data_IF_273188498790
#
_entry.id   IF_273188498790
#
_cell.length_a   1.000
_cell.length_b   1.000
_cell.length_c   1.000
_cell.angle_alpha   90.00
_cell.angle_beta   90.00
_cell.angle_gamma   90.00
#
_symmetry.space_group_name_H-M   'P 1'
#
loop_
_entity.id
_entity.type
_entity.pdbx_description
1 polymer ?
#
# COMPACT_ATOMS: atom_id res chain seq x y z
N UNK A 1 -4.06 15.49 -2.52
CA UNK A 1 -4.58 15.71 -1.31
C UNK A 1 -5.97 16.44 -1.54
N UNK A 2 -6.30 16.39 -0.22
CA UNK A 2 -7.74 17.19 0.12
C UNK A 2 -7.33 18.80 -0.02
N UNK A 3 -8.15 19.25 -1.03
CA UNK A 3 -8.11 20.84 -1.33
C UNK A 3 -9.45 21.25 -0.89
N UNK A 4 -9.54 22.75 0.12
CA UNK A 4 -10.58 23.38 0.83
C UNK A 4 -10.48 25.15 -0.44
N UNK A 5 -11.34 24.96 -1.41
CA UNK A 5 -11.49 26.28 -1.53
C UNK A 5 -12.79 26.91 -0.81
N UNK A 6 -12.29 28.51 -0.57
CA UNK A 6 -13.15 29.38 -0.07
C UNK A 6 -13.64 30.22 -1.42
N UNK A 7 -14.50 30.26 -1.24
CA UNK A 7 -15.43 31.21 -2.26
C UNK A 7 -16.17 32.32 -1.38
N UNK A 8 -15.77 33.52 -1.00
CA UNK A 8 -16.82 34.51 -0.65
C UNK A 8 -17.92 34.60 -1.66
N UNK A 9 -18.97 35.39 -1.07
CA UNK A 9 -20.05 35.47 -1.94
C UNK A 9 -19.97 36.43 -3.31
N UNK A 10 -19.53 37.13 -3.10
CA UNK A 10 -18.72 38.43 -4.14
C UNK A 10 -18.53 37.85 -5.21
N UNK A 11 -17.19 37.26 -4.74
CA UNK A 11 -16.76 36.63 -5.81
C UNK A 11 -17.49 35.26 -6.60
N UNK A 12 -18.49 34.46 -5.76
CA UNK A 12 -19.30 33.78 -6.10
C UNK A 12 -20.34 34.28 -7.42
N UNK A 13 -20.48 36.05 -7.02
CA UNK A 13 -21.49 36.75 -8.47
C UNK A 13 -20.60 37.25 -8.88
N UNK A 14 -19.13 37.87 -9.08
CA UNK A 14 -18.53 38.15 -10.14
C UNK A 14 -18.93 37.24 -11.63
N UNK A 15 -18.64 38.44 -12.60
CA UNK A 15 -19.21 37.90 -14.14
C UNK A 15 -17.11 37.72 -14.29
N UNK A 16 -16.98 36.63 -14.90
CA UNK A 16 -15.79 35.62 -15.15
C UNK A 16 -16.21 35.55 -16.56
N UNK A 17 -14.73 36.48 -17.58
CA UNK A 17 -14.75 36.03 -18.72
C UNK A 17 -13.68 34.52 -19.23
N UNK A 18 -14.73 32.94 -19.24
CA UNK A 18 -14.28 32.39 -19.41
C UNK A 18 -12.92 32.03 -20.15
N UNK A 19 -13.20 32.74 -21.43
CA UNK A 19 -11.88 32.83 -22.31
C UNK A 19 -10.22 32.99 -21.97
N UNK A 20 -10.36 34.10 -20.49
CA UNK A 20 -9.09 33.90 -20.24
C UNK A 20 -8.81 32.89 -19.23
N UNK A 21 -9.47 31.93 -18.98
CA UNK A 21 -9.07 30.75 -18.26
C UNK A 21 -8.61 29.73 -18.89
N UNK A 22 -6.96 29.97 -18.16
CA UNK A 22 -5.88 28.96 -18.77
C UNK A 22 -6.44 27.22 -18.46
N UNK A 23 -6.28 26.36 -19.24
CA UNK A 23 -5.87 24.95 -18.86
C UNK A 23 -5.02 24.85 -17.95
N UNK A 24 -5.04 24.50 -17.01
CA UNK A 24 -3.81 24.04 -15.98
C UNK A 24 -3.42 22.70 -16.51
N UNK A 25 -1.77 22.19 -17.06
CA UNK A 25 -1.60 20.99 -17.20
C UNK A 25 -0.36 20.75 -16.59
N UNK A 26 -0.82 19.54 -15.25
CA UNK A 26 0.34 18.94 -14.41
C UNK A 26 0.82 17.94 -15.40
N UNK A 27 2.33 18.27 -15.53
CA UNK A 27 3.17 16.95 -15.94
C UNK A 27 3.43 16.09 -14.79
N UNK A 28 3.93 14.95 -14.80
CA UNK A 28 4.30 14.05 -13.85
C UNK A 28 6.01 14.48 -14.08
N UNK A 29 6.55 14.23 -12.94
CA UNK A 29 8.06 14.29 -12.59
C UNK A 29 8.15 13.40 -13.59
N UNK A 30 9.14 13.11 -14.40
CA UNK A 30 9.91 11.88 -15.32
C UNK A 30 11.24 11.80 -14.57
N UNK A 31 11.34 10.37 -14.75
CA UNK A 31 12.81 10.14 -14.00
C UNK A 31 13.88 9.77 -14.95
N UNK A 32 15.09 10.76 -15.12
CA UNK A 32 15.88 10.92 -15.60
C UNK A 32 17.54 10.97 -15.16
N UNK A 33 17.63 10.29 -14.13
CA UNK A 33 19.17 9.82 -13.62
C UNK A 33 19.40 8.48 -13.44
N UNK A 34 20.01 8.06 -14.88
CA UNK A 34 21.03 6.96 -15.28
C UNK A 34 22.31 6.70 -14.42
N UNK A 35 22.76 7.78 -13.68
CA UNK A 35 23.77 7.14 -12.72
C UNK A 35 23.52 7.00 -11.48
N UNK A 36 22.13 7.40 -11.13
CA UNK A 36 21.48 7.02 -9.70
C UNK A 36 20.96 6.09 -9.86
N UNK A 37 20.43 5.50 -10.73
CA UNK A 37 19.74 4.32 -11.30
C UNK A 37 20.98 2.70 -11.65
N UNK A 38 21.64 2.78 -11.98
CA UNK A 38 22.97 2.31 -11.77
C UNK A 38 23.66 1.58 -10.44
N UNK A 39 23.59 2.97 -9.82
CA UNK A 39 23.90 3.07 -8.43
C UNK A 39 22.94 1.97 -7.34
N UNK A 40 21.61 2.00 -7.90
CA UNK A 40 20.59 1.44 -6.99
C UNK A 40 20.45 -0.10 -7.22
N UNK A 41 20.68 -0.16 -8.72
CA UNK A 41 20.96 -1.65 -9.47
C UNK A 41 22.11 -2.12 -9.08
N UNK A 42 23.16 -1.81 -8.40
CA UNK A 42 24.53 -2.10 -7.80
C UNK A 42 24.60 -2.48 -6.83
N UNK A 43 23.74 -1.62 -5.53
CA UNK A 43 23.81 -1.61 -4.65
C UNK A 43 22.89 -2.80 -4.44
N UNK A 44 21.71 -2.80 -4.98
CA UNK A 44 20.24 -3.95 -4.89
C UNK A 44 20.66 -5.48 -5.28
N UNK A 45 22.39 -5.35 -6.45
CA UNK A 45 22.76 -6.73 -6.78
C UNK A 45 23.27 -7.33 -5.78
N UNK A 46 24.40 -6.41 -4.64
CA UNK A 46 25.07 -6.64 -3.78
C UNK A 46 24.56 -6.96 -2.32
N UNK A 47 23.42 -6.53 -2.35
CA UNK A 47 22.19 -6.86 -1.43
C UNK A 47 22.10 -8.25 -0.97
N UNK A 48 22.28 -8.81 0.03
CA UNK A 48 22.14 -10.15 0.63
C UNK A 48 20.73 -10.66 0.93
N UNK A 49 20.29 -9.49 1.95
CA UNK A 49 18.84 -9.37 2.19
C UNK A 49 17.67 -7.88 1.65
N UNK A 50 17.28 -8.14 0.49
CA UNK A 50 16.86 -6.95 -0.12
C UNK A 50 15.49 -7.21 0.24
N UNK A 51 14.74 -5.94 1.02
CA UNK A 51 13.27 -5.87 0.62
C UNK A 51 13.12 -4.76 -0.37
N UNK A 52 11.32 -5.03 -0.98
CA UNK A 52 10.58 -3.77 -1.04
C UNK A 52 9.70 -3.57 -0.54
N UNK A 53 9.32 -2.21 0.14
CA UNK A 53 8.37 -1.51 0.49
C UNK A 53 7.00 -0.88 -0.11
N UNK A 54 6.12 -1.65 -0.34
CA UNK A 54 4.84 -1.01 -0.92
C UNK A 54 4.36 -0.27 -0.97
N UNK A 55 4.14 1.23 -1.30
CA UNK A 55 3.29 2.03 -0.53
C UNK A 55 1.78 2.18 -1.68
N UNK A 56 1.19 2.95 -1.20
CA UNK A 56 -0.08 3.57 -1.74
C UNK A 56 -0.22 3.96 -3.09
N UNK A 57 1.06 4.86 -3.16
CA UNK A 57 1.86 5.72 -4.53
C UNK A 57 1.49 4.60 -5.70
N UNK A 58 1.40 3.12 -5.77
CA UNK A 58 1.74 2.30 -6.68
C UNK A 58 0.08 2.57 -7.40
N UNK A 59 -0.98 2.66 -6.49
CA UNK A 59 -2.34 2.85 -6.88
C UNK A 59 -2.68 3.82 -7.56
N UNK A 60 -1.91 5.05 -6.60
CA UNK A 60 -2.56 6.41 -7.13
C UNK A 60 -1.28 6.94 -8.21
N UNK A 61 -0.68 6.45 -8.70
CA UNK A 61 0.23 6.43 -10.16
C UNK A 61 -0.33 5.43 -11.17
N UNK A 62 -1.62 4.82 -10.91
CA UNK A 62 -1.78 3.80 -11.96
C UNK A 62 -0.80 2.96 -11.94
N UNK A 63 -0.12 2.64 -11.37
CA UNK A 63 1.14 1.52 -11.88
C UNK A 63 1.29 0.35 -11.10
N UNK A 64 0.42 -0.35 -10.98
CA UNK A 64 -0.17 -1.49 -10.56
C UNK A 64 0.69 -2.97 -11.33
N UNK A 65 -0.21 -2.92 -12.70
CA UNK A 65 0.53 -4.14 -13.51
C UNK A 65 1.78 -3.57 -13.68
N UNK A 66 2.76 -2.36 -13.59
CA UNK A 66 4.09 -2.31 -14.42
C UNK A 66 4.92 -2.80 -13.11
N UNK A 67 4.25 -2.37 -11.33
CA UNK A 67 5.10 -2.80 -10.36
C UNK A 67 4.90 -4.59 -10.20
N UNK A 68 3.73 -5.03 -10.59
CA UNK A 68 4.26 -6.36 -10.97
C UNK A 68 4.87 -7.19 -11.86
N UNK A 69 5.05 -6.33 -12.90
CA UNK A 69 5.89 -7.19 -14.03
C UNK A 69 7.29 -6.84 -12.99
N UNK A 70 7.60 -5.38 -12.89
CA UNK A 70 8.75 -5.44 -12.04
C UNK A 70 9.15 -6.40 -11.09
N UNK A 71 7.76 -6.40 -9.98
CA UNK A 71 8.25 -7.56 -8.55
C UNK A 71 9.40 -8.81 -9.10
N UNK A 72 8.61 -9.50 -10.59
CA UNK A 72 8.76 -10.52 -11.22
C UNK A 72 9.92 -10.90 -11.82
N UNK A 73 10.02 -9.81 -12.21
CA UNK A 73 11.35 -9.87 -13.18
C UNK A 73 13.04 -9.99 -12.15
N UNK A 74 12.66 -8.65 -11.03
CA UNK A 74 13.82 -8.73 -10.08
C UNK A 74 13.75 -9.71 -8.89
N UNK A 75 12.50 -10.58 -8.72
CA UNK A 75 12.54 -11.60 -7.73
C UNK A 75 12.68 -10.98 -6.09
N UNK A 76 12.50 -10.14 -5.72
CA UNK A 76 12.75 -9.72 -4.62
C UNK A 76 11.42 -9.63 -3.36
N UNK A 77 11.31 -10.15 -2.32
CA UNK A 77 10.13 -9.89 -1.42
C UNK A 77 9.85 -8.94 -1.17
N UNK A 78 8.85 -8.66 -1.38
CA UNK A 78 7.58 -7.28 -0.96
C UNK A 78 6.59 -7.63 0.63
N UNK A 79 7.29 -6.29 1.12
CA UNK A 79 6.34 -6.01 2.36
C UNK A 79 5.44 -4.83 2.01
N UNK A 80 4.03 -4.70 2.60
CA UNK A 80 2.99 -4.07 2.29
C UNK A 80 2.77 -2.97 3.43
N UNK A 81 2.30 -1.46 2.75
CA UNK A 81 2.13 -0.54 4.35
C UNK A 81 -0.01 -0.78 3.98
N UNK A 82 -0.01 -0.44 4.77
CA UNK A 82 -1.20 -0.42 4.85
C UNK A 82 -2.24 -0.23 3.36
N UNK A 83 -2.22 1.27 2.87
CA UNK A 83 -2.35 1.22 1.42
C UNK A 83 -2.14 0.02 0.04
N UNK A 84 -1.07 -0.45 0.65
CA UNK A 84 -0.90 -1.81 -0.68
C UNK A 84 -0.73 -3.25 -0.01
N UNK A 85 -1.89 -4.06 0.87
CA UNK A 85 -1.64 -4.89 1.01
C UNK A 85 -2.29 -5.80 -0.35
N UNK A 86 -2.94 -5.25 -1.18
CA UNK A 86 -3.56 -5.62 -2.81
C UNK A 86 -2.58 -5.56 -3.72
N UNK A 87 -1.54 -5.47 -3.97
CA UNK A 87 -0.74 -4.60 -4.59
C UNK A 87 -0.12 -5.91 -5.17
N UNK A 88 -0.39 -7.23 -4.23
CA UNK A 88 -0.09 -8.23 -4.56
C UNK A 88 -0.66 -9.57 -4.17
N UNK A 89 -1.65 -10.48 -5.09
CA UNK A 89 -1.92 -11.69 -4.43
C UNK A 89 -1.77 -12.42 -3.57
N UNK A 90 -2.29 -12.61 -2.42
CA UNK A 90 -2.15 -12.99 -1.14
C UNK A 90 -1.30 -14.64 -1.32
N UNK A 91 -1.37 -15.34 -2.06
CA UNK A 91 -0.36 -16.40 -2.70
C UNK A 91 0.82 -16.21 -3.40
N UNK A 92 0.97 -15.07 -4.05
CA UNK A 92 2.61 -14.68 -4.72
C UNK A 92 3.55 -14.99 -3.58
N UNK A 93 4.54 -15.26 -4.19
CA UNK A 93 6.00 -16.17 -3.41
C UNK A 93 6.58 -15.02 -2.96
N UNK A 94 6.61 -13.86 -3.53
CA UNK A 94 6.81 -12.92 -3.28
C UNK A 94 6.66 -11.92 -2.16
N UNK A 95 5.01 -11.92 -1.88
CA UNK A 95 4.14 -11.29 -0.56
C UNK A 95 4.67 -11.80 -0.01
N UNK A 96 5.40 -10.78 1.22
CA UNK A 96 5.69 -11.35 2.34
C UNK A 96 4.55 -10.73 3.95
N UNK A 97 4.16 -10.07 3.55
CA UNK A 97 2.63 -9.19 4.49
C UNK A 97 3.16 -8.07 4.69
N UNK A 98 2.26 -7.64 5.73
CA UNK A 98 1.83 -6.09 6.09
C UNK A 98 2.84 -5.86 6.93
N UNK A 99 3.36 -4.69 7.29
CA UNK A 99 4.19 -4.08 7.77
C UNK A 99 3.86 -2.26 8.78
N UNK A 100 4.27 -2.84 9.96
CA UNK A 100 4.43 -1.65 11.05
C UNK A 100 3.57 -1.65 12.22
N UNK A 101 3.01 -0.90 13.23
CA UNK A 101 2.89 -1.22 13.80
C UNK A 101 1.55 -2.32 14.70
N UNK A 102 0.70 -2.48 13.63
CA UNK A 102 0.09 -3.97 13.75
C UNK A 102 0.37 -4.64 12.83
N UNK A 103 1.50 -4.45 12.31
CA UNK A 103 1.62 -5.22 10.99
C UNK A 103 2.12 -6.93 11.64
N UNK A 104 1.89 -7.46 10.48
CA UNK A 104 2.51 -9.41 10.28
C UNK A 104 4.10 -9.20 11.25
N UNK A 105 3.96 -9.82 12.50
CA UNK A 105 5.26 -10.46 13.09
C UNK A 105 6.57 -10.72 12.18
N UNK A 106 6.33 -11.72 11.34
CA UNK A 106 7.10 -11.96 10.22
C UNK A 106 7.61 -11.09 9.42
N UNK A 107 6.62 -10.35 9.15
CA UNK A 107 7.23 -8.66 8.03
C UNK A 107 7.75 -7.93 8.63
N UNK A 108 7.43 -7.29 9.93
CA UNK A 108 8.47 -6.98 10.45
C UNK A 108 9.86 -7.10 10.88
N UNK A 109 9.82 -8.75 11.33
CA UNK A 109 10.74 -9.26 11.98
C UNK A 109 11.90 -9.23 10.38
N UNK A 110 11.11 -9.43 9.30
CA UNK A 110 12.16 -9.79 7.89
C UNK A 110 11.98 -8.18 7.50
N UNK A 111 11.94 -7.06 7.79
CA UNK A 111 12.17 -6.10 7.10
C UNK A 111 13.30 -5.25 8.30
N UNK A 112 13.19 -5.67 9.40
CA UNK A 112 14.23 -5.37 9.81
C UNK A 112 15.62 -6.03 9.83
N UNK A 113 15.38 -7.19 9.37
CA UNK A 113 16.71 -8.05 9.32
C UNK A 113 17.25 -7.83 7.55
N UNK A 114 16.28 -7.13 7.07
CA UNK A 114 17.00 -6.65 5.27
C UNK A 114 18.14 -5.37 6.16
N UNK A 115 19.06 -6.21 4.97
CA UNK A 115 20.32 -4.97 4.34
C UNK A 115 20.13 -4.02 3.25
N UNK A 116 18.78 -3.96 2.22
CA UNK A 116 18.51 -2.93 1.55
C UNK A 116 17.32 -2.85 1.55
N UNK A 117 16.75 -1.65 1.48
CA UNK A 117 15.36 -1.46 0.85
C UNK A 117 14.75 -0.31 0.39
N UNK A 118 14.09 -1.09 -0.90
CA UNK A 118 13.30 0.13 -1.95
C UNK A 118 12.12 0.06 -1.35
N UNK A 119 11.62 1.59 -1.03
CA UNK A 119 10.54 1.99 -0.70
C UNK A 119 10.00 2.79 -2.02
N UNK A 120 8.67 2.09 -2.48
CA UNK A 120 7.86 2.93 -3.58
C UNK A 120 6.71 3.50 -3.44
N UNK A 121 6.54 4.88 -3.33
CA UNK A 121 5.56 5.48 -2.63
C UNK A 121 4.73 5.03 -1.62
N UNK A 122 5.44 5.24 -0.18
CA UNK A 122 5.38 5.23 0.86
C UNK A 122 6.24 6.00 1.36
N UNK A 123 4.98 7.18 2.73
CA UNK A 123 5.85 8.14 3.40
C UNK A 123 6.75 8.01 4.48
N UNK A 124 6.81 6.77 4.87
CA UNK A 124 7.51 6.22 6.24
C UNK A 124 6.94 6.86 7.38
N UNK A 125 5.44 7.05 7.48
CA UNK A 125 5.26 7.66 8.25
C UNK A 125 5.65 6.46 10.16
N UNK A 126 4.97 6.77 11.23
CA UNK A 126 5.38 6.45 11.89
C UNK A 126 4.61 4.72 12.48
N UNK A 127 3.66 4.93 11.68
CA UNK A 127 3.01 3.52 12.15
C UNK A 127 3.92 2.32 11.06
N UNK A 128 4.68 2.77 10.02
CA UNK A 128 5.76 2.28 9.67
C UNK A 128 6.80 1.95 10.16
N UNK A 129 7.34 2.90 10.72
CA UNK A 129 9.04 2.97 10.65
C UNK A 129 9.39 2.72 12.50
N UNK A 130 7.70 2.80 13.37
CA UNK A 130 7.88 3.09 14.67
C UNK A 130 8.42 4.35 15.50
N UNK A 131 8.66 4.42 16.60
CA UNK A 131 8.70 5.80 16.99
C UNK A 131 10.74 5.64 17.24
N UNK A 132 11.72 4.33 16.98
CA UNK A 132 12.62 4.31 16.96
C UNK A 132 13.33 4.33 15.62
N UNK A 133 13.67 5.53 15.04
CA UNK A 133 14.13 5.54 13.36
C UNK A 133 15.52 5.32 13.35
N UNK A 134 16.36 5.15 14.30
CA UNK A 134 17.79 4.78 14.42
C UNK A 134 17.29 2.88 14.04
N UNK A 135 16.50 2.53 14.78
CA UNK A 135 16.48 1.24 14.99
C UNK A 135 16.38 0.56 13.31
N UNK A 136 14.90 1.51 12.91
CA UNK A 136 14.84 1.57 11.95
C UNK A 136 15.86 1.09 10.57
N UNK A 137 16.34 2.01 10.72
CA UNK A 137 17.48 2.33 9.70
C UNK A 137 19.14 1.47 9.54
N UNK A 138 19.63 1.18 11.10
CA UNK A 138 20.41 0.23 11.31
C UNK A 138 20.21 -0.63 10.51
N UNK A 139 21.61 -0.46 9.99
CA UNK A 139 22.69 -1.86 8.74
C UNK A 139 21.41 -1.88 7.38
N UNK A 140 21.04 -0.79 6.53
CA UNK A 140 20.06 -0.80 5.99
C UNK A 140 20.88 0.01 4.80
N UNK A 141 20.55 0.33 3.57
CA UNK A 141 20.79 1.05 2.31
C UNK A 141 19.57 1.17 2.50
N UNK A 142 18.88 2.29 1.99
CA UNK A 142 17.40 2.62 1.85
C UNK A 142 17.40 3.74 0.47
N UNK A 143 16.80 3.59 -0.48
CA UNK A 143 16.13 4.43 -1.37
C UNK A 143 14.84 4.59 -1.18
N UNK A 144 14.30 6.10 -1.80
CA UNK A 144 13.16 6.13 -1.09
C UNK A 144 12.47 6.63 -2.63
N UNK A 145 11.48 6.42 -3.41
CA UNK A 145 10.84 6.53 -4.40
C UNK A 145 9.31 7.37 -4.26
N UNK A 146 9.34 8.54 -4.65
CA UNK A 146 7.93 9.60 -3.94
C UNK A 146 7.99 10.83 -5.05
N UNK A 147 7.09 10.87 -5.51
CA UNK A 147 6.52 12.26 -6.35
C UNK A 147 6.49 13.48 -5.58
N UNK A 148 6.30 13.11 -4.11
CA UNK A 148 6.55 14.20 -3.22
C UNK A 148 7.76 14.26 -2.73
N UNK A 149 8.39 15.46 -3.10
CA UNK A 149 9.78 16.06 -2.20
C UNK A 149 9.75 15.78 -0.79
N UNK A 150 8.59 16.53 -0.02
CA UNK A 150 8.65 16.78 1.44
C UNK A 150 8.41 14.89 2.00
N UNK A 151 7.97 14.35 1.32
CA UNK A 151 7.56 12.99 2.08
C UNK A 151 9.29 12.64 2.27
N UNK A 152 10.14 12.72 0.90
CA UNK A 152 11.29 11.79 1.08
C UNK A 152 12.17 12.56 2.08
N UNK A 153 13.35 11.74 2.81
CA UNK A 153 13.94 12.22 4.14
C UNK A 153 13.25 13.49 5.10
N UNK A 154 11.98 13.28 5.12
CA UNK A 154 10.87 13.60 5.84
C UNK A 154 11.42 13.38 7.68
N UNK A 155 10.80 11.91 8.04
CA UNK A 155 10.93 11.64 8.71
C UNK A 155 12.17 10.37 8.94
N UNK A 156 12.19 9.62 7.75
CA UNK A 156 13.89 8.57 7.92
C UNK A 156 14.80 9.44 7.21
N UNK A 157 15.82 10.09 8.12
CA UNK A 157 16.81 10.48 7.01
C UNK A 157 17.44 9.94 6.30
N UNK A 158 18.54 10.27 5.43
CA UNK A 158 19.53 9.65 5.02
C UNK A 158 19.72 8.65 3.93
N UNK A 159 18.29 8.41 3.06
CA UNK A 159 17.63 7.88 2.59
C UNK A 159 18.30 8.66 1.15
N UNK A 160 18.81 7.70 0.42
CA UNK A 160 18.96 7.89 -1.58
C UNK A 160 17.65 8.49 -2.06
N UNK A 161 17.30 9.52 -2.32
CA UNK A 161 15.98 10.15 -2.52
C UNK A 161 16.17 10.15 -4.17
N UNK A 162 15.16 9.83 -4.60
CA UNK A 162 14.22 9.21 -5.91
C UNK A 162 13.03 10.00 -6.14
N UNK A 163 13.28 11.45 -6.16
CA UNK A 163 12.22 12.50 -6.04
C UNK A 163 11.47 12.12 -7.97
N UNK A 164 10.61 11.36 -8.22
CA UNK A 164 9.71 10.96 -9.27
C UNK A 164 8.62 10.52 -9.45
N UNK A 165 7.46 10.53 -10.55
CA UNK A 165 6.55 10.01 -10.67
C UNK A 165 6.83 8.50 -10.59
N UNK A 166 5.97 7.69 -9.94
CA UNK A 166 6.24 5.73 -9.80
C UNK A 166 6.10 5.23 -11.44
N UNK A 167 5.08 5.91 -12.29
CA UNK A 167 4.97 5.19 -13.28
C UNK A 167 6.06 4.98 -14.33
N UNK A 168 7.24 6.64 -13.72
CA UNK A 168 8.11 7.00 -14.78
C UNK A 168 8.98 6.09 -14.24
N UNK A 169 9.73 6.04 -13.42
CA UNK A 169 10.61 5.63 -12.56
C UNK A 169 10.24 3.86 -12.59
N UNK A 170 9.32 3.09 -12.39
CA UNK A 170 9.00 2.07 -12.68
C UNK A 170 9.16 1.25 -14.21
N UNK A 171 8.71 2.75 -15.10
CA UNK A 171 9.21 1.88 -16.87
C UNK A 171 10.88 1.93 -17.08
N UNK A 172 11.42 3.03 -16.06
CA UNK A 172 12.14 3.28 -16.66
C UNK A 172 13.52 2.19 -16.13
N UNK A 173 13.20 2.13 -14.92
CA UNK A 173 14.27 0.68 -14.26
C UNK A 173 13.56 -0.58 -14.60
N UNK A 174 12.53 -1.01 -15.21
CA UNK A 174 12.10 -2.00 -15.84
C UNK A 174 12.83 -2.27 -16.89
N UNK A 175 13.00 -1.23 -18.42
CA UNK A 175 13.78 -1.40 -19.53
C UNK A 175 15.20 -1.54 -19.34
N UNK A 176 15.70 -1.54 -17.83
CA UNK A 176 17.56 -1.66 -17.47
C UNK A 176 17.42 -3.03 -17.05
N UNK A 177 16.47 -3.93 -16.25
CA UNK A 177 16.88 -5.08 -15.84
C UNK A 177 16.53 -5.97 -16.96
N UNK A 178 15.77 -5.61 -18.03
CA UNK A 178 15.62 -6.77 -19.64
C UNK A 178 17.08 -7.68 -20.14
N UNK A 179 18.43 -7.20 -19.16
CA UNK A 179 18.95 -7.76 -19.55
C UNK A 179 20.03 -8.89 -19.02
N UNK A 180 19.73 -8.56 -17.67
CA UNK A 180 20.47 -8.88 -16.28
C UNK A 180 19.94 -9.95 -15.89
N UNK A 181 20.19 -11.59 -15.50
CA UNK A 181 19.78 -12.36 -14.37
C UNK A 181 19.72 -11.81 -13.13
N UNK A 182 18.73 -11.63 -12.08
CA UNK A 182 19.04 -11.28 -10.77
C UNK A 182 19.21 -12.71 -10.19
N UNK A 183 20.34 -11.98 -9.18
CA UNK A 183 21.41 -12.96 -8.32
C UNK A 183 20.24 -13.82 -7.61
N UNK A 184 20.44 -15.36 -7.15
CA UNK A 184 19.28 -16.07 -6.54
C UNK A 184 19.68 -15.57 -4.72
N UNK A 185 18.40 -15.60 -3.80
CA UNK A 185 18.40 -15.11 -2.82
C UNK A 185 17.17 -16.21 -1.99
N UNK A 186 17.87 -17.59 -2.37
CA UNK A 186 17.25 -18.53 -1.77
C UNK A 186 17.57 -18.70 -0.15
N UNK A 187 18.56 -18.07 0.31
CA UNK A 187 18.76 -18.49 1.23
C UNK A 187 17.57 -17.31 2.52
N UNK A 188 17.42 -15.97 1.76
CA UNK A 188 17.22 -15.06 2.46
C UNK A 188 15.35 -15.25 1.97
N UNK A 189 14.77 -15.96 1.41
CA UNK A 189 13.41 -16.75 1.20
C UNK A 189 13.31 -17.27 1.97
N UNK A 190 13.97 -18.50 2.47
CA UNK A 190 14.41 -19.98 3.43
C UNK A 190 14.05 -19.05 4.51
N UNK A 191 15.08 -18.01 4.84
CA UNK A 191 14.77 -17.17 6.43
C UNK A 191 13.07 -16.79 6.71
N UNK A 192 13.19 -16.03 5.87
CA UNK A 192 11.72 -15.49 5.61
C UNK A 192 10.56 -16.43 6.03
N UNK A 193 10.54 -17.33 5.05
CA UNK A 193 9.73 -18.59 5.29
C UNK A 193 9.69 -19.18 6.59
N UNK A 194 10.71 -19.35 7.35
CA UNK A 194 11.05 -19.69 8.91
C UNK A 194 10.29 -18.83 9.59
N UNK A 195 10.61 -17.64 9.42
CA UNK A 195 9.70 -16.27 10.40
C UNK A 195 8.16 -16.54 10.35
N UNK A 196 7.85 -16.33 8.80
CA UNK A 196 6.27 -16.63 8.72
C UNK A 196 5.87 -18.27 9.58
N UNK A 197 6.89 -19.28 9.57
CA UNK A 197 6.11 -20.38 10.41
C UNK A 197 6.10 -20.10 11.95
N UNK A 198 6.81 -19.63 12.35
CA UNK A 198 7.36 -19.27 13.35
C UNK A 198 6.32 -18.56 14.06
N UNK A 199 6.05 -17.69 13.60
CA UNK A 199 4.67 -16.77 14.00
C UNK A 199 3.62 -16.43 13.29
N UNK A 200 2.60 -17.22 13.37
CA UNK A 200 1.82 -17.18 12.39
C UNK A 200 0.21 -16.93 13.28
N UNK A 201 -0.35 -15.68 12.67
CA UNK A 201 -0.90 -14.84 13.36
C UNK A 201 -2.61 -15.20 13.75
N UNK A 202 -2.45 -16.76 13.01
CA UNK A 202 -3.72 -17.06 13.17
C UNK A 202 -3.70 -18.28 14.39
N UNK A 203 -2.46 -18.55 15.04
CA UNK A 203 -2.03 -19.44 16.12
C UNK A 203 -2.01 -18.45 17.53
N UNK A 204 -1.56 -17.19 17.36
CA UNK A 204 -1.26 -16.39 18.90
C UNK A 204 -2.38 -15.95 20.04
N UNK A 205 -3.77 -16.24 19.48
CA UNK A 205 -4.82 -16.20 19.62
C UNK A 205 -5.45 -16.84 19.53
N UNK A 206 -5.10 -18.62 19.58
CA UNK A 206 -6.17 -19.97 19.92
C UNK A 206 -6.44 -20.43 20.76
N UNK A 207 -5.92 -19.63 22.18
CA UNK A 207 -6.16 -19.92 23.41
C UNK A 207 -7.12 -18.96 24.02
N UNK A 208 -7.51 -18.05 23.34
CA UNK A 208 -8.34 -16.76 23.63
C UNK A 208 -9.63 -17.40 23.02
N UNK A 209 -11.03 -17.46 24.50
CA UNK A 209 -12.34 -18.06 23.96
C UNK A 209 -13.07 -16.66 23.50
N UNK A 210 -14.06 -17.31 22.68
CA UNK A 210 -14.63 -16.30 21.25
C UNK A 210 -13.90 -16.58 20.17
N UNK A 211 -14.30 -15.90 19.08
CA UNK A 211 -14.28 -15.41 17.76
C UNK A 211 -12.76 -14.77 17.85
N UNK A 212 -11.86 -15.89 17.52
CA UNK A 212 -10.24 -15.01 16.44
C UNK A 212 -10.78 -14.55 15.47
N UNK A 213 -10.44 -13.03 15.38
CA UNK A 213 -10.68 -12.39 14.28
C UNK A 213 -9.56 -12.59 13.07
N UNK A 214 -8.73 -12.76 13.28
CA UNK A 214 -7.55 -13.49 12.31
C UNK A 214 -8.13 -14.60 11.79
N UNK A 215 -8.90 -15.42 12.23
CA UNK A 215 -9.11 -16.33 11.39
C UNK A 215 -10.59 -16.20 11.15
N UNK A 216 -11.41 -15.71 11.62
CA UNK A 216 -12.50 -15.28 10.98
C UNK A 216 -12.71 -14.00 9.22
N UNK A 217 -11.40 -13.34 9.40
CA UNK A 217 -11.01 -12.84 7.99
C UNK A 217 -10.47 -13.66 7.25
N UNK A 218 -9.86 -14.85 7.58
CA UNK A 218 -9.39 -15.73 6.44
C UNK A 218 -11.05 -16.42 6.13
N UNK A 219 -11.36 -16.90 6.68
CA UNK A 219 -12.70 -17.50 6.29
C UNK A 219 -13.39 -16.69 5.80
N UNK A 220 -13.37 -15.26 6.06
CA UNK A 220 -14.34 -14.04 4.58
C UNK A 220 -13.57 -13.90 3.67
N UNK A 221 -12.77 -14.17 3.51
CA UNK A 221 -11.68 -14.02 2.37
C UNK A 221 -12.42 -15.22 1.57
N UNK A 222 -12.47 -16.38 1.89
CA UNK A 222 -13.05 -17.89 1.35
C UNK A 222 -14.42 -17.25 0.96
N UNK A 223 -15.15 -16.75 1.28
CA UNK A 223 -16.77 -16.46 1.11
C UNK A 223 -16.75 -15.15 -0.15
N UNK A 224 -15.43 -14.56 0.26
CA UNK A 224 -15.69 -13.46 -0.67
C UNK A 224 -14.82 -13.34 -2.09
N UNK A 225 -14.45 -14.76 -2.45
CA UNK A 225 -13.37 -14.84 -3.87
C UNK A 225 -14.40 -13.93 -4.65
N UNK A 226 -15.47 -14.21 -4.78
CA UNK A 226 -16.18 -13.19 -5.98
C UNK A 226 -15.99 -11.48 -6.07
N UNK A 227 -15.99 -11.17 -4.82
CA UNK A 227 -16.23 -9.80 -4.93
C UNK A 227 -15.13 -9.10 -5.28
N UNK A 228 -15.10 -8.04 -6.21
CA UNK A 228 -14.50 -7.37 -6.80
C UNK A 228 -13.47 -6.34 -5.91
N UNK A 229 -14.42 -5.78 -4.91
CA UNK A 229 -13.78 -4.71 -3.70
C UNK A 229 -13.86 -5.41 -2.35
N UNK A 230 -13.04 -5.20 -1.40
CA UNK A 230 -13.10 -5.02 0.06
C UNK A 230 -13.03 -4.14 0.36
N UNK A 231 -13.98 -3.11 1.11
CA UNK A 231 -14.05 -1.99 1.80
C UNK A 231 -13.63 -2.20 3.61
N UNK A 232 -12.57 -1.67 4.12
CA UNK A 232 -12.88 -1.93 5.23
C UNK A 232 -12.78 -0.28 5.93
N UNK A 233 -13.62 0.04 6.91
CA UNK A 233 -13.62 1.06 7.59
C UNK A 233 -12.63 1.15 8.79
N UNK A 234 -12.65 2.38 9.57
CA UNK A 234 -11.26 2.01 10.27
C UNK A 234 -12.10 1.63 11.91
N UNK A 235 -11.04 1.01 12.77
CA UNK A 235 -10.88 0.90 14.07
C UNK A 235 -9.96 -0.82 13.85
N UNK A 236 -10.05 -1.70 14.93
CA UNK A 236 -9.32 -2.91 15.28
C UNK A 236 -9.92 -3.95 13.95
N UNK A 237 -10.91 -3.97 13.24
CA UNK A 237 -11.31 -4.37 12.14
C UNK A 237 -10.57 -4.24 11.02
N UNK A 238 -9.87 -2.96 10.62
CA UNK A 238 -9.11 -2.70 9.30
C UNK A 238 -7.75 -3.28 9.81
N UNK A 239 -6.97 -3.73 10.79
CA UNK A 239 -5.75 -4.03 10.89
C UNK A 239 -5.97 -5.80 11.42
N UNK A 240 -7.01 -6.58 11.46
CA UNK A 240 -7.33 -7.38 11.57
C UNK A 240 -7.49 -8.09 10.04
N UNK A 241 -7.91 -7.17 9.06
CA UNK A 241 -8.21 -6.74 7.66
C UNK A 241 -7.00 -7.14 7.01
N UNK A 242 -6.42 -6.45 7.11
CA UNK A 242 -4.79 -6.04 6.56
C UNK A 242 -3.86 -6.98 6.86
N UNK A 243 -4.22 -7.58 7.87
CA UNK A 243 -3.40 -8.85 8.51
C UNK A 243 -3.40 -10.31 7.82
N UNK A 244 -4.94 -10.49 7.26
CA UNK A 244 -5.75 -11.75 7.42
C UNK A 244 -6.36 -12.08 6.11
N UNK A 245 -6.42 -10.90 5.24
CA UNK A 245 -7.26 -10.93 3.82
C UNK A 245 -6.13 -11.53 2.99
N UNK A 246 -6.76 -12.39 2.25
CA UNK A 246 -6.29 -13.44 1.53
C UNK A 246 -6.83 -13.15 -0.20
N UNK A 247 -6.41 -11.36 -0.21
CA UNK A 247 -6.88 -10.95 -1.97
C UNK A 247 -6.11 -11.76 -2.25
N UNK A 248 -7.01 -11.72 -3.54
CA UNK A 248 -6.68 -12.37 -5.32
C UNK A 248 -6.09 -11.58 -6.13
N UNK A 249 -5.93 -11.49 -7.46
CA UNK A 249 -5.03 -10.45 -8.40
C UNK A 249 -5.97 -9.51 -8.69
N UNK A 250 -7.88 -9.78 -8.54
CA UNK A 250 -8.39 -9.22 -9.28
C UNK A 250 -8.87 -8.40 -8.07
N UNK A 251 -8.95 -8.60 -6.90
CA UNK A 251 -9.35 -7.57 -5.52
C UNK A 251 -8.99 -6.62 -5.08
N UNK A 252 -9.59 -5.36 -5.09
CA UNK A 252 -9.00 -4.23 -4.80
C UNK A 252 -9.40 -4.38 -3.46
N UNK A 253 -8.66 -3.56 -1.90
CA UNK A 253 -8.80 -3.00 -1.17
C UNK A 253 -8.96 -1.78 -0.97
N UNK A 254 -10.00 -1.30 -0.49
CA UNK A 254 -10.14 0.30 0.18
C UNK A 254 -10.33 0.69 1.56
N UNK A 255 -9.64 1.60 2.22
CA UNK A 255 -9.83 2.08 3.61
C UNK A 255 -8.92 3.31 3.46
N UNK A 256 -9.75 4.31 4.68
CA UNK A 256 -9.40 5.51 5.10
C UNK A 256 -7.88 5.07 5.85
N UNK A 257 -6.77 5.07 5.23
CA UNK A 257 -5.33 4.55 5.99
C UNK A 257 -4.64 6.06 5.92
N UNK A 258 -5.08 7.17 5.54
CA UNK A 258 -4.03 8.45 6.19
C UNK A 258 -4.70 8.96 7.87
N UNK A 259 -5.82 9.92 7.12
CA UNK A 259 -6.89 10.37 8.29
C UNK A 259 -7.22 9.43 9.51
N UNK A 260 -7.67 7.80 9.08
CA UNK A 260 -8.41 7.13 10.04
C UNK A 260 -9.51 7.66 9.79
N UNK A 261 -10.45 7.91 9.05
CA UNK A 261 -11.87 8.83 9.61
C UNK A 261 -13.12 7.44 9.44
N UNK A 262 -13.59 7.09 10.56
CA UNK A 262 -14.68 6.40 10.50
C UNK A 262 -15.71 6.96 9.85
N UNK A 263 -16.67 5.85 9.33
CA UNK A 263 -17.82 6.02 8.81
C UNK A 263 -17.78 6.25 6.91
N UNK A 264 -16.16 6.07 6.97
CA UNK A 264 -15.82 6.14 5.19
C UNK A 264 -16.60 4.90 4.66
N UNK A 265 -16.60 3.86 5.56
CA UNK A 265 -16.28 2.45 4.96
C UNK A 265 -17.91 2.14 4.30
N UNK A 266 -18.79 2.71 4.45
CA UNK A 266 -19.87 2.42 3.79
C UNK A 266 -20.39 3.00 3.02
N UNK A 267 -20.00 4.92 2.64
CA UNK A 267 -20.07 5.65 1.37
C UNK A 267 -19.20 4.99 0.31
N UNK A 268 -17.73 4.50 0.72
CA UNK A 268 -16.96 4.18 -0.19
C UNK A 268 -17.36 2.89 -0.83
N UNK A 269 -18.05 1.50 -0.36
CA UNK A 269 -18.76 0.51 -0.23
C UNK A 269 -19.33 0.97 -1.30
N UNK A 270 -20.56 1.75 -1.51
CA UNK A 270 -21.82 2.27 -2.18
C UNK A 270 -20.89 3.02 -3.85
N UNK A 271 -20.10 3.77 -3.38
CA UNK A 271 -19.52 4.24 -4.57
C UNK A 271 -18.62 3.41 -5.59
N UNK A 272 -17.75 2.23 -5.12
CA UNK A 272 -17.40 1.34 -5.03
C UNK A 272 -18.49 0.20 -6.05
N UNK A 273 -19.21 0.09 -5.44
CA UNK A 273 -20.72 -0.84 -6.09
C UNK A 273 -21.26 -0.08 -7.40
N UNK A 274 -21.16 1.59 -7.56
CA UNK A 274 -21.54 2.05 -8.73
C UNK A 274 -20.68 1.81 -9.81
N UNK A 275 -19.15 1.98 -9.38
CA UNK A 275 -17.85 2.04 -10.54
C UNK A 275 -17.93 0.08 -10.96
N UNK A 276 -18.11 -0.39 -10.32
CA UNK A 276 -18.02 -2.11 -10.41
C UNK A 276 -18.95 -2.75 -10.56
N UNK A 277 -20.11 -2.38 -11.36
CA UNK A 277 -21.08 -3.18 -11.30
C UNK A 277 -21.24 -4.31 -12.37
N UNK A 278 -21.21 -5.06 -12.16
CA UNK A 278 -22.78 -6.06 -11.43
C UNK A 278 -21.38 -7.07 -10.12
N UNK A 279 -20.02 -7.16 -10.20
CA UNK A 279 -19.30 -7.21 -9.31
C UNK A 279 -19.60 -7.00 -7.73
N UNK A 280 -20.18 -8.50 -6.52
CA UNK A 280 -20.51 -8.08 -5.13
C UNK A 280 -18.89 -7.10 -4.56
N UNK A 281 -19.57 -6.15 -3.63
CA UNK A 281 -18.74 -5.31 -2.54
C UNK A 281 -18.97 -6.02 -1.41
N UNK A 282 -17.67 -5.80 -0.33
CA UNK A 282 -17.99 -6.29 0.93
C UNK A 282 -17.18 -5.41 1.45
N UNK A 283 -18.18 -5.12 2.57
CA UNK A 283 -17.98 -4.17 3.60
C UNK A 283 -17.32 -4.54 4.44
N UNK A 284 -16.40 -4.59 5.43
CA UNK A 284 -15.76 -4.83 6.92
C UNK A 284 -16.47 -3.18 7.54
N UNK A 285 -16.73 -3.21 8.71
CA UNK A 285 -16.95 -2.52 9.62
C UNK A 285 -17.50 -2.53 10.71
N UNK A 286 -17.28 -2.03 11.94
CA UNK A 286 -17.09 -1.84 13.56
C UNK A 286 -18.53 -0.86 13.49
N UNK A 287 -19.16 -0.84 14.34
CA UNK A 287 -20.55 -0.61 15.19
C UNK A 287 -20.16 0.80 15.07
N UNK A 288 -19.61 1.50 15.76
CA UNK A 288 -19.59 3.32 15.81
C UNK A 288 -19.29 3.92 14.48
N UNK A 289 -18.65 2.85 13.44
CA UNK A 289 -18.09 3.50 12.07
C UNK A 289 -19.49 3.03 11.14
N UNK A 290 -20.17 2.20 11.31
CA UNK A 290 -21.15 1.83 10.29
C UNK A 290 -22.56 2.84 10.53
N UNK A 291 -22.47 3.16 12.06
CA UNK A 291 -23.26 3.90 12.38
C UNK A 291 -23.19 5.69 12.08
N UNK A 292 -21.84 5.97 11.63
CA UNK A 292 -21.80 7.81 11.05
C UNK A 292 -22.36 7.52 9.79
N UNK A 293 -22.33 6.98 8.90
CA UNK A 293 -23.62 7.20 7.95
C UNK A 293 -24.38 6.31 7.87
N UNK A 294 -25.10 5.68 8.87
CA UNK A 294 -25.74 4.46 8.65
C UNK A 294 -27.47 5.38 7.58
N UNK A 295 -27.66 6.39 7.31
CA UNK A 295 -28.55 7.04 6.53
C UNK A 295 -28.49 6.61 5.25
N UNK A 296 -27.06 6.30 4.71
CA UNK A 296 -26.48 5.96 3.27
C UNK A 296 -27.24 4.44 2.72
N UNK A 297 -27.88 3.77 4.08
CA UNK A 297 -28.87 2.96 3.51
C UNK A 297 -29.92 2.82 2.87
N UNK A 298 -30.52 3.87 2.97
CA UNK A 298 -31.85 4.84 1.61
C UNK A 298 -31.13 4.75 0.78
N UNK A 299 -29.92 5.29 0.66
CA UNK A 299 -29.36 5.70 -0.72
C UNK A 299 -29.14 3.79 -1.23
N UNK A 300 -28.72 2.85 -0.97
CA UNK A 300 -28.59 1.43 -1.25
C UNK A 300 -29.89 0.70 -1.60
N UNK A 301 -30.94 1.60 -0.81
CA UNK A 301 -32.38 0.69 -1.14
C UNK A 301 -32.87 0.96 -2.34
N UNK A 302 -32.69 2.37 -2.85
CA UNK A 302 -33.16 3.04 -3.61
C UNK A 302 -32.45 2.82 -4.74
N UNK A 303 -31.20 2.42 -4.83
CA UNK A 303 -30.51 1.69 -6.47
C UNK A 303 -30.41 0.11 -6.26
N UNK A 304 -30.84 -0.54 -5.44
CA UNK A 304 -31.25 -1.94 -5.36
C UNK A 304 -30.00 -2.48 -5.39
#
# INVERSE_FOLDING_TARGET
>A
GPVLLDLPMDIQRSEIKISKVKKISIKPKKFHNDTLLKKLLFDLKNSKKPIILAGGGIHSSQSLDLFRKFIHQIKIPVVNSLMAIDVLPYNDSLRIGFIGSYGNRWANLALSNSDFVLVLGSRLDVRQTGSQIKEFKENKTIYHVDCEKGEINNRVLDCTAINSDLHSFLTTITKYLNKKKSPSRQDWFNEINSLKKSFPESEENSKISGINPNYFIHKLSKSSKKASVIVSDVGQHQMWAAQSLELNKNQRFLTSGGMGSMGFGLPASIGAAFANNPSPIVLIAGDGGFQSNIQELQTVAHHK
#
